data_IF_893586883417
#
_entry.id   IF_893586883417
#
_cell.length_a   1.000
_cell.length_b   1.000
_cell.length_c   1.000
_cell.angle_alpha   90.00
_cell.angle_beta   90.00
_cell.angle_gamma   90.00
#
_symmetry.space_group_name_H-M   'P 1'
#
loop_
_entity.id
_entity.type
_entity.pdbx_description
1 polymer ?
#
# COMPACT_ATOMS: atom_id res chain seq x y z
N UNK A 1 12.96 2.70 21.91
CA UNK A 1 13.25 1.58 22.46
C UNK A 1 14.64 0.75 21.46
N UNK A 2 15.29 0.05 21.71
CA UNK A 2 16.38 -0.42 21.24
C UNK A 2 16.17 -2.11 21.04
N UNK A 3 16.37 -2.60 20.36
CA UNK A 3 16.75 -3.91 19.53
C UNK A 3 17.97 -4.29 19.29
N UNK A 4 18.25 -5.21 19.71
CA UNK A 4 20.14 -6.09 19.44
C UNK A 4 19.91 -7.00 18.03
N UNK A 5 20.32 -6.47 17.01
CA UNK A 5 20.65 -7.69 15.78
C UNK A 5 21.86 -7.88 15.89
N UNK A 6 22.00 -9.63 15.14
CA UNK A 6 23.77 -9.88 15.51
C UNK A 6 23.37 -10.81 14.32
N UNK A 7 23.88 -10.02 12.87
CA UNK A 7 23.77 -10.59 12.00
C UNK A 7 24.74 -11.61 11.95
N UNK A 8 24.53 -12.66 11.02
CA UNK A 8 25.57 -14.15 10.13
C UNK A 8 26.28 -13.28 9.32
N UNK A 9 27.24 -13.97 8.97
CA UNK A 9 27.91 -13.44 7.47
C UNK A 9 27.04 -13.09 6.41
N UNK A 10 26.02 -14.27 5.72
CA UNK A 10 25.03 -14.35 4.96
C UNK A 10 23.95 -12.68 4.89
N UNK A 11 23.69 -12.28 6.46
CA UNK A 11 22.94 -11.19 6.43
C UNK A 11 23.81 -10.30 5.94
N UNK A 12 24.98 -9.96 6.46
CA UNK A 12 25.84 -8.85 6.18
C UNK A 12 26.07 -8.94 4.59
N UNK A 13 26.27 -9.72 3.86
CA UNK A 13 26.54 -10.12 2.80
C UNK A 13 24.72 -9.56 2.29
N UNK A 14 23.93 -9.74 1.92
CA UNK A 14 22.64 -9.31 1.78
C UNK A 14 22.43 -7.63 2.05
N UNK A 15 22.75 -7.03 3.44
CA UNK A 15 22.79 -5.90 3.92
C UNK A 15 23.69 -5.17 2.80
N UNK A 16 24.49 -5.44 2.38
CA UNK A 16 25.67 -4.61 1.47
C UNK A 16 25.11 -4.91 0.36
N UNK A 17 24.77 -5.50 -0.48
CA UNK A 17 24.25 -5.79 -1.55
C UNK A 17 23.25 -5.03 -1.69
N UNK A 18 22.69 -4.49 -0.79
CA UNK A 18 20.83 -4.19 -1.07
C UNK A 18 21.36 -2.15 -0.70
N UNK A 19 22.51 -2.24 -0.06
CA UNK A 19 22.21 -0.94 0.88
C UNK A 19 22.45 0.09 -0.16
N UNK A 20 21.59 1.24 -0.28
CA UNK A 20 22.08 2.41 -1.34
C UNK A 20 23.12 2.94 -0.88
N UNK A 21 23.78 3.59 -1.90
CA UNK A 21 24.39 5.58 -1.19
C UNK A 21 24.29 6.10 -0.36
N UNK A 22 24.47 6.47 0.87
CA UNK A 22 23.97 7.02 1.91
C UNK A 22 23.23 6.66 2.87
N UNK A 23 22.57 5.79 2.58
CA UNK A 23 21.65 4.42 3.55
C UNK A 23 22.36 3.85 4.95
N UNK A 24 21.77 4.06 6.17
CA UNK A 24 22.44 3.24 7.50
C UNK A 24 22.41 1.30 7.04
N UNK A 25 22.57 0.77 7.62
CA UNK A 25 22.01 -0.74 7.78
C UNK A 25 20.81 -0.75 8.67
N UNK A 26 20.64 -0.22 9.74
CA UNK A 26 19.26 0.26 9.83
C UNK A 26 18.35 0.22 8.76
N UNK A 27 18.39 1.36 8.33
CA UNK A 27 17.66 1.82 6.62
C UNK A 27 17.17 0.87 6.09
N UNK A 28 18.41 -0.29 5.54
CA UNK A 28 17.91 -1.39 4.68
C UNK A 28 17.12 -2.53 5.49
N UNK A 29 17.26 -2.63 6.94
CA UNK A 29 16.80 -3.56 7.66
C UNK A 29 15.17 -2.92 7.71
N UNK A 30 15.13 -1.71 8.20
CA UNK A 30 13.59 -1.41 7.95
C UNK A 30 12.84 -1.45 6.58
N UNK A 31 13.62 -1.51 5.37
CA UNK A 31 13.32 -1.67 4.17
C UNK A 31 12.74 -3.09 4.31
N UNK A 32 13.84 -4.23 4.93
CA UNK A 32 13.89 -5.13 4.49
C UNK A 32 12.25 -5.87 5.54
N UNK A 33 11.83 -5.26 6.33
CA UNK A 33 10.91 -5.29 6.70
C UNK A 33 9.47 -5.21 6.26
N UNK A 34 9.48 -3.69 5.68
CA UNK A 34 8.52 -3.69 5.13
C UNK A 34 8.30 -4.29 3.51
N UNK A 35 9.08 -4.91 3.37
CA UNK A 35 9.24 -5.91 2.41
C UNK A 35 8.14 -7.21 2.33
N UNK A 36 8.26 -7.41 3.78
CA UNK A 36 8.17 -8.70 4.42
C UNK A 36 6.57 -8.15 4.89
N UNK A 37 6.38 -7.29 5.22
CA UNK A 37 5.15 -6.89 5.50
C UNK A 37 4.11 -6.98 4.13
N UNK A 38 4.73 -6.18 3.14
CA UNK A 38 3.84 -6.45 1.65
C UNK A 38 3.93 -7.97 1.37
N UNK A 39 4.68 -8.61 1.28
CA UNK A 39 4.49 -10.00 1.09
C UNK A 39 3.28 -10.31 1.77
N UNK A 40 3.05 -10.42 3.29
CA UNK A 40 1.94 -10.94 3.81
C UNK A 40 1.20 -10.18 3.67
N UNK A 41 0.55 -9.10 3.55
CA UNK A 41 -0.60 -8.39 2.65
C UNK A 41 -0.77 -9.32 1.55
N UNK A 42 0.28 -9.31 0.95
CA UNK A 42 -0.43 -9.54 -0.60
C UNK A 42 -0.89 -11.01 -0.83
N UNK A 43 -0.06 -12.00 0.16
CA UNK A 43 -0.71 -13.03 0.21
C UNK A 43 -2.57 -12.58 0.77
N UNK A 44 -2.81 -12.26 2.16
CA UNK A 44 -4.18 -11.75 2.08
C UNK A 44 -4.94 -11.58 1.57
N UNK A 45 -4.67 -10.35 0.45
CA UNK A 45 -5.12 -10.07 -0.24
C UNK A 45 -5.78 -11.23 -1.58
N UNK A 46 -4.57 -12.16 -1.88
CA UNK A 46 -4.73 -13.14 -2.36
C UNK A 46 -6.25 -13.84 -2.43
N UNK A 47 -5.92 -14.36 -0.56
CA UNK A 47 -6.76 -15.30 -0.15
C UNK A 47 -8.21 -14.10 -0.01
N UNK A 48 -8.39 -13.32 0.42
CA UNK A 48 -9.41 -12.33 0.39
C UNK A 48 -10.06 -12.43 -1.34
N UNK A 49 -9.45 -12.20 -2.53
CA UNK A 49 -9.74 -12.15 -3.83
C UNK A 49 -10.66 -13.44 -3.60
N UNK A 50 -10.08 -14.46 -3.69
CA UNK A 50 -10.96 -15.74 -3.89
C UNK A 50 -11.71 -15.92 -2.60
N UNK A 51 -11.80 -15.88 -1.37
CA UNK A 51 -12.96 -15.87 -0.43
C UNK A 51 -14.02 -14.89 -1.37
N UNK A 52 -14.11 -13.62 -2.32
CA UNK A 52 -14.71 -12.61 -2.57
C UNK A 52 -14.95 -13.25 -3.48
N UNK A 53 -14.64 -14.12 -4.25
CA UNK A 53 -14.79 -14.09 -5.68
C UNK A 53 -16.52 -13.94 -6.52
N UNK A 54 -17.92 -14.20 -5.39
CA UNK A 54 -18.60 -14.24 -6.22
C UNK A 54 -19.51 -13.09 -5.52
N UNK A 55 -18.72 -12.13 -4.64
CA UNK A 55 -18.96 -11.07 -4.51
C UNK A 55 -19.71 -9.77 -5.32
N UNK A 56 -20.74 -9.35 -5.78
CA UNK A 56 -20.89 -8.51 -6.29
C UNK A 56 -20.99 -6.93 -6.25
N UNK A 57 -19.96 -6.43 -6.21
CA UNK A 57 -19.76 -4.78 -6.36
C UNK A 57 -20.76 -3.79 -6.46
N UNK A 58 -21.35 -4.51 -7.36
CA UNK A 58 -22.81 -3.47 -7.87
C UNK A 58 -24.12 -3.91 -7.07
N UNK A 59 -24.27 -4.91 -6.06
CA UNK A 59 -25.14 -4.86 -5.29
C UNK A 59 -25.73 -3.95 -3.94
N UNK A 60 -24.91 -2.92 -3.93
CA UNK A 60 -24.87 -2.07 -3.05
C UNK A 60 -24.40 0.15 -4.04
N UNK A 61 -25.03 0.55 -3.60
CA UNK A 61 -24.74 1.73 -4.18
C UNK A 61 -23.71 2.37 -3.68
N UNK A 62 -22.78 3.24 -5.33
CA UNK A 62 -21.83 4.10 -4.45
C UNK A 62 -21.72 4.46 -3.32
N UNK A 63 -20.72 4.81 -2.22
CA UNK A 63 -20.63 6.03 -1.63
C UNK A 63 -19.42 7.00 -1.76
N UNK A 64 -20.05 7.16 -3.18
CA UNK A 64 -19.76 8.85 -3.98
C UNK A 64 -20.68 8.43 -5.28
N UNK A 65 -20.30 9.70 -5.61
CA UNK A 65 -21.49 10.29 -6.85
C UNK A 65 -21.11 11.45 -7.34
N UNK A 66 -21.44 11.71 -8.92
CA UNK A 66 -20.79 12.74 -9.37
C UNK A 66 -21.74 13.87 -9.34
N UNK A 67 -21.79 15.05 -9.41
CA UNK A 67 -22.27 16.31 -9.14
C UNK A 67 -22.40 16.65 -10.79
N UNK A 68 -23.42 17.54 -11.03
CA UNK A 68 -23.45 18.19 -12.09
C UNK A 68 -22.55 18.95 -13.32
N UNK A 69 -21.42 19.14 -12.26
CA UNK A 69 -20.41 20.03 -12.31
C UNK A 69 -19.35 19.19 -12.78
N UNK A 70 -19.44 17.86 -12.50
CA UNK A 70 -18.59 16.83 -12.85
C UNK A 70 -17.53 16.36 -11.22
N UNK A 71 -17.41 16.76 -9.89
CA UNK A 71 -16.75 16.50 -8.84
C UNK A 71 -17.15 15.51 -8.15
N UNK A 72 -16.53 14.94 -7.21
CA UNK A 72 -17.00 13.48 -6.52
C UNK A 72 -17.71 14.29 -5.66
N UNK A 73 -18.92 13.78 -5.26
CA UNK A 73 -19.75 14.05 -3.96
C UNK A 73 -20.05 12.72 -3.23
N UNK A 74 -18.88 12.95 -1.81
CA UNK A 74 -19.23 11.58 -1.09
C UNK A 74 -20.88 11.89 -0.10
N UNK A 75 -21.60 10.50 -0.43
CA UNK A 75 -22.77 10.13 0.37
C UNK A 75 -22.87 10.46 1.79
N UNK A 76 -23.66 10.95 2.02
CA UNK A 76 -23.78 11.01 3.77
C UNK A 76 -22.88 12.30 4.51
N UNK A 77 -21.87 12.83 3.94
CA UNK A 77 -20.83 13.56 4.12
C UNK A 77 -20.87 15.13 4.11
N UNK A 78 -21.40 15.40 3.02
CA UNK A 78 -21.49 16.97 2.65
C UNK A 78 -20.18 17.39 2.04
N UNK A 79 -19.11 16.23 1.59
CA UNK A 79 -17.74 16.55 0.99
C UNK A 79 -18.09 16.44 -0.11
N UNK A 80 -17.70 17.64 -0.86
CA UNK A 80 -17.07 17.78 -2.46
C UNK A 80 -16.02 17.32 -3.01
N UNK A 81 -14.99 16.56 -3.59
CA UNK A 81 -13.52 17.05 -3.62
C UNK A 81 -13.71 16.73 -5.69
N UNK A 82 -13.15 17.90 -6.46
CA UNK A 82 -12.54 18.12 -7.89
C UNK A 82 -12.60 16.76 -8.31
N UNK A 83 -12.95 16.01 -8.81
CA UNK A 83 -12.80 15.04 -10.16
C UNK A 83 -11.00 15.60 -10.33
N UNK A 84 -9.97 15.23 -10.36
CA UNK A 84 -8.53 15.51 -10.70
C UNK A 84 -9.21 15.60 -12.53
N UNK A 85 -8.75 16.67 -12.66
CA UNK A 85 -8.51 17.09 -14.32
C UNK A 85 -7.51 16.00 -14.90
N UNK A 86 -7.61 15.32 -15.86
CA UNK A 86 -6.82 14.60 -16.69
C UNK A 86 -5.60 15.69 -17.25
N UNK A 87 -4.66 15.77 -16.36
CA UNK A 87 -3.41 16.56 -17.10
C UNK A 87 -2.89 15.20 -17.87
N UNK A 88 -3.21 15.03 -19.09
CA UNK A 88 -1.83 14.04 -19.59
C UNK A 88 -1.50 15.08 -20.96
N UNK A 89 -0.19 14.51 -20.68
CA UNK A 89 0.62 15.60 -21.84
C UNK A 89 0.10 15.47 -23.18
#
# INVERSE_FOLDING_TARGET
MSVGFRPTEEDLRVIEANRHKDEKTSDVIRRALRLLDREAWEERARADMHRLRTEDLSAEADAWEYDADGNIRITGTGLTVPARSQDHP
#
